data_IF_483863809229
#
_entry.id   IF_483863809229
#
_cell.length_a   1.000
_cell.length_b   1.000
_cell.length_c   1.000
_cell.angle_alpha   90.00
_cell.angle_beta   90.00
_cell.angle_gamma   90.00
#
_symmetry.space_group_name_H-M   'P 1'
#
loop_
_entity.id
_entity.type
_entity.pdbx_description
1 polymer ?
#
# COMPACT_ATOMS: atom_id res chain seq x y z
N UNK A 1 27.85 -3.84 -15.46
CA UNK A 1 27.65 -4.65 -17.27
C UNK A 1 27.03 -3.67 -18.45
N UNK A 2 27.53 -3.74 -19.43
CA UNK A 2 26.81 -2.51 -20.43
C UNK A 2 25.58 -2.69 -20.30
N UNK A 3 24.92 -1.26 -20.66
CA UNK A 3 23.39 -1.03 -21.34
C UNK A 3 22.84 -1.97 -21.84
N UNK A 4 24.04 -2.26 -23.35
CA UNK A 4 23.34 -3.66 -24.30
C UNK A 4 23.35 -4.57 -23.66
N UNK A 5 23.69 -5.51 -22.17
CA UNK A 5 24.11 -6.16 -22.09
C UNK A 5 22.83 -6.66 -20.67
N UNK A 6 22.47 -5.47 -19.99
CA UNK A 6 20.86 -5.30 -19.54
C UNK A 6 19.96 -5.51 -20.16
N UNK A 7 20.11 -5.18 -21.28
CA UNK A 7 18.97 -4.73 -22.50
C UNK A 7 18.41 -6.11 -22.70
N UNK A 8 18.98 -6.95 -23.27
CA UNK A 8 19.67 -8.18 -23.73
C UNK A 8 19.05 -9.60 -22.78
N UNK A 9 19.50 -9.00 -21.19
CA UNK A 9 19.06 -10.27 -20.25
C UNK A 9 17.54 -10.35 -19.59
N UNK A 10 17.08 -9.12 -19.66
CA UNK A 10 15.67 -8.54 -19.63
C UNK A 10 14.75 -8.84 -20.79
N UNK A 11 15.44 -8.41 -21.98
CA UNK A 11 14.74 -9.46 -23.16
C UNK A 11 14.25 -10.71 -23.32
N UNK A 12 14.89 -11.00 -22.61
CA UNK A 12 15.14 -12.91 -22.57
C UNK A 12 14.42 -13.47 -21.45
N UNK A 13 14.59 -12.22 -20.59
CA UNK A 13 13.02 -12.74 -19.21
C UNK A 13 11.58 -12.54 -19.61
N UNK A 14 11.66 -11.20 -20.32
CA UNK A 14 10.04 -10.95 -21.42
C UNK A 14 10.02 -11.88 -22.30
N UNK A 15 10.59 -12.16 -23.79
CA UNK A 15 10.13 -13.57 -24.73
C UNK A 15 10.00 -14.53 -23.86
N UNK A 16 10.14 -15.33 -22.47
CA UNK A 16 9.93 -16.28 -22.25
C UNK A 16 8.56 -16.30 -21.23
N UNK A 17 8.59 -15.18 -20.81
CA UNK A 17 7.28 -14.84 -19.98
C UNK A 17 5.92 -14.62 -20.98
N UNK A 18 6.13 -13.91 -21.99
CA UNK A 18 5.54 -13.68 -23.30
C UNK A 18 4.78 -15.51 -23.74
N UNK A 19 5.81 -16.26 -24.07
CA UNK A 19 5.47 -17.63 -24.28
C UNK A 19 4.97 -18.27 -23.41
N UNK A 20 5.00 -18.27 -21.94
CA UNK A 20 4.18 -18.65 -21.11
C UNK A 20 2.70 -18.10 -21.07
N UNK A 21 3.00 -16.89 -21.09
CA UNK A 21 1.29 -16.01 -20.86
C UNK A 21 1.13 -16.27 -21.92
N UNK A 22 1.10 -16.68 -23.44
CA UNK A 22 0.27 -17.14 -24.28
C UNK A 22 -0.21 -18.31 -24.17
N UNK A 23 0.63 -19.06 -23.38
CA UNK A 23 -0.40 -20.40 -22.69
C UNK A 23 -1.50 -20.33 -22.12
N UNK A 24 -1.67 -19.42 -21.41
CA UNK A 24 -2.17 -19.11 -20.08
C UNK A 24 -3.64 -18.39 -20.52
N UNK A 25 -3.52 -17.44 -21.85
CA UNK A 25 -4.06 -17.14 -22.18
C UNK A 25 -5.31 -18.09 -22.73
N UNK A 26 -4.81 -19.21 -22.83
CA UNK A 26 -6.21 -19.91 -23.02
C UNK A 26 -6.69 -21.18 -21.85
N UNK A 27 -6.61 -20.36 -20.62
CA UNK A 27 -6.77 -21.07 -19.47
C UNK A 27 -8.35 -20.30 -19.60
N UNK A 28 -9.33 -21.47 -18.43
CA UNK A 28 -10.48 -21.12 -18.31
C UNK A 28 -10.14 -20.43 -16.59
N UNK A 29 -11.91 -19.95 -16.40
CA UNK A 29 -11.58 -19.18 -14.87
C UNK A 29 -11.01 -20.14 -13.86
N UNK A 30 -11.94 -21.11 -14.08
CA UNK A 30 -11.58 -22.66 -12.74
C UNK A 30 -9.93 -22.70 -12.65
N UNK A 31 -9.51 -23.09 -14.20
CA UNK A 31 -7.45 -23.25 -13.93
C UNK A 31 -6.93 -22.01 -13.53
N UNK A 32 -7.33 -20.64 -13.83
CA UNK A 32 -6.59 -19.68 -13.16
C UNK A 32 -6.79 -19.53 -11.26
N UNK A 33 -7.94 -19.93 -11.28
CA UNK A 33 -8.01 -19.82 -9.63
C UNK A 33 -7.50 -20.95 -9.11
N UNK A 34 -7.70 -21.78 -9.68
CA UNK A 34 -7.00 -23.28 -8.61
C UNK A 34 -5.25 -23.07 -9.04
N UNK A 35 -4.74 -22.62 -10.14
CA UNK A 35 -3.69 -22.21 -9.91
C UNK A 35 -2.94 -21.20 -8.37
N UNK A 36 -3.89 -20.20 -8.73
CA UNK A 36 -4.05 -19.04 -7.81
C UNK A 36 -4.45 -19.70 -5.84
N UNK A 37 -5.68 -19.95 -6.17
CA UNK A 37 -5.40 -21.22 -4.79
C UNK A 37 -4.10 -21.78 -4.39
N UNK A 38 -3.99 -22.58 -5.18
CA UNK A 38 -2.86 -23.76 -4.82
C UNK A 38 -1.42 -22.74 -4.46
N UNK A 39 -1.03 -21.31 -5.12
CA UNK A 39 -0.17 -20.91 -4.37
C UNK A 39 -0.03 -20.54 -3.19
N UNK A 40 -1.48 -20.06 -2.83
CA UNK A 40 -1.80 -19.07 -1.50
C UNK A 40 -1.62 -20.10 -0.66
N UNK A 41 -2.17 -21.46 -0.98
CA UNK A 41 -1.97 -22.32 -0.39
C UNK A 41 -1.27 -22.74 0.28
N UNK A 42 -0.33 -23.23 -0.66
CA UNK A 42 1.34 -23.68 -0.28
C UNK A 42 2.05 -23.16 0.39
N UNK A 43 2.15 -21.57 -0.23
CA UNK A 43 2.79 -20.18 0.64
C UNK A 43 2.33 -19.73 2.13
N UNK A 44 1.12 -20.29 2.14
CA UNK A 44 0.39 -20.23 3.70
C UNK A 44 0.91 -21.22 4.84
N UNK A 45 1.13 -22.07 4.32
CA UNK A 45 1.38 -23.67 5.42
C UNK A 45 2.79 -23.29 6.30
N UNK A 46 2.45 -23.52 7.65
CA UNK A 46 3.08 -23.16 8.74
C UNK A 46 4.93 -22.88 8.74
N UNK A 47 4.95 -24.25 7.88
CA UNK A 47 6.53 -24.36 8.14
C UNK A 47 7.35 -24.03 7.20
N UNK A 48 6.48 -23.47 5.81
CA UNK A 48 7.28 -22.47 4.50
C UNK A 48 7.04 -21.42 5.01
N UNK A 49 6.01 -21.00 5.71
CA UNK A 49 5.31 -19.27 6.10
C UNK A 49 6.59 -18.96 7.14
N UNK A 50 7.05 -19.57 8.42
CA UNK A 50 7.92 -19.60 8.84
C UNK A 50 9.41 -19.41 8.18
N UNK A 51 9.90 -20.70 7.36
CA UNK A 51 11.13 -20.53 6.91
C UNK A 51 11.15 -18.85 6.18
N UNK A 52 9.95 -18.55 4.87
CA UNK A 52 9.93 -17.71 4.21
C UNK A 52 10.33 -16.38 5.81
N UNK A 53 9.46 -16.32 6.12
CA UNK A 53 9.39 -15.21 7.57
C UNK A 53 10.70 -15.12 7.88
N UNK A 54 11.58 -15.58 8.37
CA UNK A 54 13.19 -16.27 8.79
C UNK A 54 14.05 -15.44 8.15
N UNK A 55 13.32 -16.12 6.76
CA UNK A 55 14.92 -15.91 5.25
C UNK A 55 14.38 -14.24 5.52
N UNK A 56 13.44 -13.80 5.46
CA UNK A 56 13.25 -12.07 5.33
C UNK A 56 13.79 -11.27 6.26
N UNK A 57 13.64 -11.87 7.73
CA UNK A 57 14.24 -10.58 8.50
C UNK A 57 15.31 -11.11 8.15
N UNK A 58 16.50 -12.70 8.24
CA UNK A 58 17.44 -12.43 8.34
C UNK A 58 18.17 -11.54 7.15
N UNK A 59 17.75 -11.41 5.69
CA UNK A 59 18.19 -10.83 5.38
C UNK A 59 18.01 -9.46 4.98
N UNK A 60 17.02 -8.84 5.94
CA UNK A 60 16.99 -7.41 6.08
C UNK A 60 16.84 -7.03 7.20
N UNK A 61 17.00 -7.61 8.05
CA UNK A 61 16.90 -7.20 9.77
C UNK A 61 16.06 -6.53 9.89
N UNK A 62 14.58 -6.48 9.24
CA UNK A 62 13.43 -5.34 8.96
C UNK A 62 12.38 -5.98 10.05
N UNK A 63 11.43 -5.68 10.51
CA UNK A 63 10.08 -5.97 11.03
C UNK A 63 10.20 -7.06 11.97
N UNK A 64 9.65 -7.93 11.99
CA UNK A 64 9.19 -9.17 13.22
C UNK A 64 8.83 -10.26 11.97
N UNK A 65 9.71 -11.31 12.78
CA UNK A 65 9.26 -12.85 12.50
C UNK A 65 7.79 -12.90 12.21
N UNK A 66 7.23 -13.08 13.11
CA UNK A 66 6.09 -13.41 13.83
C UNK A 66 4.89 -12.58 12.75
N UNK A 67 5.62 -11.50 12.70
CA UNK A 67 4.65 -10.23 12.22
C UNK A 67 4.38 -10.85 9.92
N UNK A 68 5.79 -11.12 10.07
CA UNK A 68 6.15 -11.40 8.35
C UNK A 68 5.44 -12.72 8.42
N UNK A 69 5.55 -14.45 9.06
CA UNK A 69 4.68 -15.14 9.09
C UNK A 69 3.15 -14.91 8.90
N UNK A 70 2.48 -14.10 10.03
CA UNK A 70 1.19 -14.07 9.85
C UNK A 70 0.60 -12.86 8.58
N UNK A 71 1.34 -12.13 7.90
CA UNK A 71 1.00 -11.96 6.33
C UNK A 71 0.58 -13.06 5.50
N UNK A 72 1.83 -14.32 5.73
CA UNK A 72 1.48 -15.14 4.68
C UNK A 72 0.37 -16.21 5.52
N UNK A 73 0.32 -16.13 6.46
CA UNK A 73 -0.41 -17.16 7.12
C UNK A 73 -2.29 -16.73 7.58
N UNK A 74 -2.24 -15.59 7.13
CA UNK A 74 -3.50 -15.11 7.42
C UNK A 74 -4.18 -13.88 6.92
N UNK A 75 -2.62 -13.14 5.91
CA UNK A 75 -3.49 -11.73 5.28
C UNK A 75 -3.35 -12.53 3.51
N UNK A 76 -2.66 -13.29 3.49
CA UNK A 76 -2.76 -14.16 1.81
C UNK A 76 -3.75 -14.68 1.91
N UNK A 77 -4.51 -15.78 2.77
CA UNK A 77 -5.81 -16.27 2.36
C UNK A 77 -6.61 -15.32 2.61
N UNK A 78 -6.82 -14.30 3.01
CA UNK A 78 -8.04 -13.54 3.17
C UNK A 78 -7.99 -12.53 2.02
N UNK A 79 -6.65 -11.99 1.33
CA UNK A 79 -6.94 -11.58 -0.20
C UNK A 79 -7.89 -12.39 -0.82
N UNK A 80 -6.82 -13.56 -0.78
CA UNK A 80 -7.26 -14.78 -2.08
C UNK A 80 -9.16 -14.88 -1.59
N UNK A 81 -9.51 -14.78 -0.34
CA UNK A 81 -10.69 -15.26 -0.02
C UNK A 81 -11.67 -13.84 -0.70
N UNK A 82 -11.49 -12.36 -0.94
CA UNK A 82 -11.76 -11.30 -1.31
C UNK A 82 -11.61 -11.50 -2.83
N UNK A 83 -10.69 -11.93 -3.49
CA UNK A 83 -11.27 -12.36 -4.87
C UNK A 83 -11.66 -13.12 -5.91
N UNK A 84 -11.55 -14.39 -4.73
CA UNK A 84 -11.87 -15.71 -5.40
C UNK A 84 -13.44 -15.75 -6.58
N UNK A 85 -14.41 -14.94 -5.57
CA UNK A 85 -15.55 -15.17 -6.43
C UNK A 85 -15.79 -13.93 -7.98
N UNK A 86 -14.24 -13.31 -7.83
CA UNK A 86 -14.27 -11.88 -8.67
C UNK A 86 -13.92 -12.83 -10.15
N UNK A 87 -14.98 -12.55 -11.38
CA UNK A 87 -14.52 -12.91 -13.09
C UNK A 87 -13.55 -12.42 -13.48
N UNK A 88 -12.32 -13.35 -13.81
CA UNK A 88 -11.32 -12.24 -14.47
C UNK A 88 -11.10 -12.93 -16.10
N UNK A 89 -11.83 -13.73 -16.61
CA UNK A 89 -11.73 -14.57 -17.87
C UNK A 89 -12.60 -14.36 -18.69
N UNK A 90 -12.76 -14.21 -19.65
CA UNK A 90 -13.89 -13.96 -20.44
C UNK A 90 -14.78 -12.77 -20.22
N UNK A 91 -16.38 -12.82 -19.94
CA UNK A 91 -17.02 -12.11 -19.94
C UNK A 91 -17.26 -12.15 -18.36
N UNK A 92 -17.24 -11.05 -17.77
CA UNK A 92 -17.14 -10.76 -16.52
C UNK A 92 -18.64 -10.04 -15.87
N UNK A 93 -18.93 -9.38 -17.17
CA UNK A 93 -20.21 -8.54 -16.46
C UNK A 93 -20.97 -8.45 -18.07
N UNK A 94 -22.26 -8.25 -17.77
CA UNK A 94 -23.47 -8.30 -18.66
C UNK A 94 -24.38 -7.10 -18.09
N UNK A 95 -24.69 -5.63 -18.80
CA UNK A 95 -25.69 -4.82 -18.41
C UNK A 95 -26.77 -5.01 -19.01
N UNK A 96 -27.39 -5.85 -19.78
CA UNK A 96 -28.63 -5.47 -20.88
C UNK A 96 -29.14 -4.11 -20.29
N UNK A 97 -29.88 -3.91 -19.50
CA UNK A 97 -30.56 -2.99 -19.81
C UNK A 97 -29.44 -1.25 -20.53
N UNK A 98 -28.10 -1.41 -20.97
CA UNK A 98 -27.87 -0.81 -21.47
C UNK A 98 -26.76 -1.17 -22.67
N UNK A 99 -27.19 -2.63 -22.73
CA UNK A 99 -27.00 -3.79 -24.37
C UNK A 99 -25.03 -3.50 -24.20
N UNK A 100 -24.43 -3.76 -22.72
CA UNK A 100 -23.35 -3.52 -22.28
C UNK A 100 -22.87 -4.78 -22.20
N UNK A 101 -21.68 -5.72 -22.92
CA UNK A 101 -21.41 -6.94 -22.53
C UNK A 101 -19.47 -6.59 -22.04
N UNK A 102 -18.90 -6.36 -20.71
CA UNK A 102 -17.67 -6.13 -20.30
C UNK A 102 -16.45 -7.74 -20.62
N UNK A 103 -15.74 -7.77 -20.86
CA UNK A 103 -14.89 -8.42 -21.50
C UNK A 103 -13.68 -8.22 -20.75
N UNK A 104 -13.19 -9.48 -19.62
CA UNK A 104 -11.61 -9.00 -19.11
C UNK A 104 -10.69 -9.81 -19.95
N UNK A 105 -9.32 -9.29 -20.40
CA UNK A 105 -8.35 -9.32 -21.27
C UNK A 105 -7.14 -8.71 -20.45
N UNK A 106 -6.24 -10.07 -20.71
CA UNK A 106 -4.53 -9.70 -20.11
C UNK A 106 -3.86 -9.06 -20.50
N UNK A 107 -3.33 -7.89 -19.68
CA UNK A 107 -1.91 -7.11 -20.31
C UNK A 107 -1.05 -7.21 -20.66
N UNK A 108 -0.55 -9.22 -20.60
CA UNK A 108 0.67 -9.63 -21.12
C UNK A 108 1.28 -9.70 -19.86
N UNK A 109 2.55 -9.31 -19.85
CA UNK A 109 3.85 -9.14 -19.35
C UNK A 109 3.46 -8.29 -18.39
N UNK A 110 3.35 -8.15 -16.57
CA UNK A 110 3.71 -7.30 -15.77
C UNK A 110 4.89 -7.41 -14.91
N UNK A 111 6.04 -5.57 -14.88
CA UNK A 111 7.02 -5.60 -14.40
C UNK A 111 6.43 -5.16 -12.67
N UNK A 112 6.97 -6.43 -11.82
CA UNK A 112 6.80 -6.28 -10.19
C UNK A 112 7.26 -5.99 -9.49
N UNK A 113 7.59 -4.71 -9.26
CA UNK A 113 8.64 -4.41 -8.19
C UNK A 113 8.33 -4.44 -6.77
N UNK A 114 9.45 -4.89 -6.14
CA UNK A 114 9.19 -6.22 -4.78
C UNK A 114 10.10 -4.91 -3.55
N UNK A 115 9.87 -4.11 -2.85
CA UNK A 115 9.87 -3.65 -1.50
C UNK A 115 10.73 -4.55 -0.52
N UNK A 116 12.08 -4.18 0.26
CA UNK A 116 12.76 -4.80 1.21
C UNK A 116 11.64 -5.19 2.09
N UNK A 117 10.80 -3.99 2.36
CA UNK A 117 9.71 -4.39 3.99
C UNK A 117 9.17 -5.41 3.71
N UNK A 118 8.74 -5.73 2.64
CA UNK A 118 7.80 -6.97 2.04
C UNK A 118 7.87 -7.63 1.17
N UNK A 119 9.07 -8.25 1.08
CA UNK A 119 9.78 -8.80 -0.11
C UNK A 119 9.20 -10.18 0.04
N UNK A 120 8.64 -10.75 1.49
CA UNK A 120 7.78 -12.30 1.39
C UNK A 120 6.47 -12.46 0.92
N UNK A 121 5.64 -11.21 1.10
CA UNK A 121 4.22 -11.43 0.46
C UNK A 121 4.38 -10.55 -0.39
N UNK A 122 4.80 -9.78 -1.22
CA UNK A 122 4.54 -8.67 -2.48
C UNK A 122 4.71 -9.62 -3.84
N UNK A 123 5.73 -10.40 -4.15
CA UNK A 123 5.67 -11.43 -5.00
C UNK A 123 4.18 -12.23 -5.11
N UNK A 124 4.28 -12.90 -4.13
CA UNK A 124 3.27 -13.70 -4.29
C UNK A 124 1.96 -13.11 -4.61
N UNK A 125 1.61 -11.87 -3.64
CA UNK A 125 0.58 -10.89 -4.24
C UNK A 125 0.65 -10.60 -5.64
N UNK A 126 1.39 -10.24 -6.26
CA UNK A 126 1.48 -9.79 -7.63
C UNK A 126 1.64 -10.79 -7.95
N UNK A 127 2.08 -11.78 -7.90
CA UNK A 127 1.72 -12.99 -8.49
C UNK A 127 0.48 -13.64 -9.06
N UNK A 128 -0.17 -13.90 -7.69
CA UNK A 128 -1.72 -14.13 -7.41
C UNK A 128 -2.92 -13.87 -8.66
N UNK A 129 -2.69 -12.06 -8.29
CA UNK A 129 -3.72 -11.24 -9.07
C UNK A 129 -3.22 -11.03 -10.73
N UNK A 130 -1.71 -11.04 -10.60
CA UNK A 130 -1.28 -11.54 -12.21
C UNK A 130 -1.75 -12.72 -13.15
N UNK A 131 -1.78 -13.93 -12.33
CA UNK A 131 -2.10 -15.45 -13.03
C UNK A 131 -3.36 -15.21 -13.38
N UNK A 132 -4.49 -15.08 -12.24
CA UNK A 132 -5.77 -15.14 -12.28
C UNK A 132 -6.12 -14.05 -13.43
N UNK A 133 -5.62 -12.77 -13.80
CA UNK A 133 -5.92 -12.44 -14.74
C UNK A 133 -5.33 -12.82 -16.28
N UNK A 134 -4.67 -13.70 -16.48
CA UNK A 134 -3.44 -14.37 -17.13
C UNK A 134 -2.61 -13.06 -17.54
N UNK A 135 -1.78 -13.14 -16.86
CA UNK A 135 -0.79 -12.42 -17.07
C UNK A 135 0.59 -13.40 -16.13
N UNK A 136 1.53 -12.84 -17.85
CA UNK A 136 2.95 -13.47 -16.54
C UNK A 136 3.30 -12.01 -15.93
N UNK A 137 4.46 -12.13 -15.22
CA UNK A 137 5.39 -11.37 -13.46
C UNK A 137 6.14 -11.82 -13.53
N UNK A 138 7.01 -10.81 -13.62
CA UNK A 138 8.30 -10.82 -13.35
C UNK A 138 9.21 -9.60 -12.34
N UNK A 139 9.11 -10.22 -11.22
CA UNK A 139 9.74 -9.65 -10.08
C UNK A 139 10.77 -9.00 -10.10
N UNK A 140 10.94 -7.66 -9.84
CA UNK A 140 12.50 -7.12 -9.55
C UNK A 140 12.41 -6.80 -8.39
N UNK A 141 13.43 -7.64 -7.73
CA UNK A 141 13.39 -7.34 -5.80
C UNK A 141 14.40 -6.00 -5.54
N UNK A 142 14.20 -5.80 -4.42
CA UNK A 142 15.15 -4.90 -3.86
C UNK A 142 16.32 -5.53 -3.66
N UNK A 143 17.74 -5.09 -3.97
CA UNK A 143 18.82 -5.45 -3.80
C UNK A 143 18.96 -6.16 -2.71
N UNK A 144 18.52 -6.07 -1.80
CA UNK A 144 19.16 -6.38 0.30
C UNK A 144 17.89 -7.12 0.30
N UNK A 145 17.22 -7.49 -0.10
CA UNK A 145 15.77 -8.67 -0.03
C UNK A 145 15.81 -9.38 -1.10
N UNK A 146 16.93 -9.74 -2.16
CA UNK A 146 16.54 -10.54 -3.41
C UNK A 146 16.54 -12.03 -3.17
N UNK A 147 17.59 -12.69 -1.88
CA UNK A 147 17.58 -13.62 -1.64
C UNK A 147 16.24 -14.79 -1.51
N UNK A 148 15.28 -13.88 -0.51
CA UNK A 148 13.84 -13.95 0.20
C UNK A 148 13.06 -14.60 -1.08
N UNK A 149 12.91 -13.10 -2.28
CA UNK A 149 11.97 -12.79 -3.01
C UNK A 149 12.16 -13.98 -4.30
N UNK A 150 13.62 -13.93 -4.52
CA UNK A 150 14.16 -15.03 -5.32
C UNK A 150 13.50 -16.86 -4.49
N UNK A 151 13.40 -17.25 -3.56
CA UNK A 151 12.90 -18.05 -3.08
C UNK A 151 11.45 -18.30 -2.84
N UNK A 152 10.91 -17.25 -2.86
CA UNK A 152 9.52 -17.36 -3.32
C UNK A 152 9.14 -17.49 -4.69
N UNK A 153 9.68 -16.84 -5.29
CA UNK A 153 9.12 -17.27 -7.23
C UNK A 153 9.33 -18.79 -7.61
N UNK A 154 10.86 -19.12 -7.06
CA UNK A 154 11.12 -20.22 -6.92
C UNK A 154 9.85 -21.38 -6.89
N UNK A 155 9.27 -21.21 -5.13
CA UNK A 155 8.05 -21.90 -4.74
C UNK A 155 6.95 -21.58 -5.51
N UNK A 156 6.62 -20.36 -6.04
CA UNK A 156 5.75 -20.32 -7.27
C UNK A 156 5.80 -20.98 -8.51
N UNK A 157 7.24 -21.07 -9.02
CA UNK A 157 7.18 -21.78 -10.41
C UNK A 157 7.18 -23.60 -10.00
N UNK A 158 7.42 -23.86 -8.62
CA UNK A 158 7.20 -25.30 -8.23
C UNK A 158 5.28 -25.46 -8.45
N UNK A 159 4.69 -24.64 -7.75
CA UNK A 159 3.56 -24.69 -7.64
C UNK A 159 2.74 -24.85 -9.33
N UNK A 160 3.14 -23.90 -10.38
CA UNK A 160 2.88 -23.90 -11.16
C UNK A 160 2.92 -25.05 -12.29
N UNK A 161 4.32 -25.74 -12.03
CA UNK A 161 4.83 -27.03 -12.72
C UNK A 161 3.63 -28.33 -12.09
N UNK A 162 3.43 -28.13 -10.48
CA UNK A 162 2.64 -29.09 -10.28
C UNK A 162 0.63 -29.25 -10.49
N UNK A 163 0.28 -27.67 -11.44
CA UNK A 163 -0.70 -27.68 -11.60
C UNK A 163 -0.92 -27.50 -13.35
N UNK A 164 0.36 -28.13 -13.73
CA UNK A 164 0.63 -28.27 -15.13
C UNK A 164 1.10 -26.77 -15.98
N UNK A 165 1.25 -25.65 -15.47
CA UNK A 165 1.28 -24.82 -15.92
C UNK A 165 2.64 -24.27 -16.45
N UNK A 166 2.80 -23.45 -17.28
CA UNK A 166 4.39 -23.09 -17.65
C UNK A 166 4.71 -22.47 -16.47
N UNK A 167 6.04 -22.80 -16.15
CA UNK A 167 6.99 -21.89 -14.71
C UNK A 167 7.52 -20.52 -15.02
N UNK A 168 7.68 -20.47 -16.32
CA UNK A 168 8.15 -19.27 -17.02
C UNK A 168 6.76 -18.25 -16.86
N UNK A 169 5.88 -18.56 -16.13
CA UNK A 169 4.76 -17.64 -15.99
C UNK A 169 4.89 -16.29 -15.02
N UNK A 170 5.65 -16.73 -13.85
CA UNK A 170 6.11 -16.31 -12.73
C UNK A 170 8.13 -16.11 -12.93
N UNK A 171 8.77 -15.08 -12.55
CA UNK A 171 10.36 -15.00 -13.62
C UNK A 171 10.79 -14.08 -12.23
N UNK A 172 11.97 -13.71 -11.89
CA UNK A 172 12.73 -12.89 -11.09
C UNK A 172 14.05 -12.80 -11.31
N UNK A 173 14.26 -11.17 -11.43
CA UNK A 173 15.87 -10.70 -11.32
C UNK A 173 16.60 -11.10 -10.73
N UNK A 174 17.76 -12.10 -10.84
CA UNK A 174 18.57 -12.57 -9.97
C UNK A 174 19.73 -11.70 -9.46
N UNK A 175 19.93 -10.81 -10.17
CA UNK A 175 20.91 -9.98 -10.05
C UNK A 175 20.51 -8.17 -10.03
N UNK A 176 19.61 -8.16 -9.05
CA UNK A 176 19.03 -6.91 -9.45
C UNK A 176 19.55 -5.36 -9.14
N UNK A 177 19.15 -4.76 -10.09
CA UNK A 177 19.80 -3.36 -9.99
C UNK A 177 19.05 -2.03 -10.51
N UNK A 178 19.18 -0.64 -10.19
CA UNK A 178 18.00 -0.04 -10.17
C UNK A 178 18.18 0.10 -11.97
N UNK A 179 19.42 -0.23 -12.61
CA UNK A 179 19.26 0.07 -14.15
C UNK A 179 18.20 -1.36 -14.32
N UNK A 180 18.37 -2.61 -14.08
CA UNK A 180 17.77 -3.76 -14.95
C UNK A 180 16.54 -3.32 -14.30
N UNK A 181 15.72 -2.99 -13.32
CA UNK A 181 14.29 -2.69 -12.49
C UNK A 181 13.82 -1.45 -13.93
N UNK A 182 14.56 -0.52 -14.22
CA UNK A 182 14.42 0.15 -15.18
C UNK A 182 13.93 -0.42 -16.50
N UNK A 183 15.26 -1.29 -16.84
CA UNK A 183 14.75 -1.65 -18.23
C UNK A 183 13.33 -2.48 -18.17
N UNK A 184 13.47 -3.67 -17.24
CA UNK A 184 12.42 -4.20 -17.36
C UNK A 184 10.93 -3.31 -17.11
N UNK A 185 11.02 -2.14 -16.85
CA UNK A 185 9.57 -1.51 -16.76
C UNK A 185 9.55 -0.52 -18.61
N UNK A 186 10.48 -0.48 -19.07
CA UNK A 186 10.63 -0.17 -20.47
C UNK A 186 10.37 -1.08 -21.64
N UNK A 187 10.57 -2.63 -21.04
CA UNK A 187 10.06 -3.31 -22.26
C UNK A 187 8.83 -4.42 -21.48
N UNK A 188 8.56 -4.38 -20.66
CA UNK A 188 6.73 -5.15 -20.15
C UNK A 188 5.87 -3.83 -20.57
N UNK A 189 4.18 -4.79 -20.47
CA UNK A 189 3.38 -3.82 -20.93
C UNK A 189 2.83 -3.65 -19.69
N UNK A 190 2.71 -3.71 -18.32
CA UNK A 190 2.54 -2.73 -17.65
C UNK A 190 3.41 -2.63 -16.10
N UNK A 191 3.35 -1.95 -15.09
CA UNK A 191 4.61 -1.97 -13.73
C UNK A 191 3.12 -2.09 -12.90
N UNK A 192 3.80 -2.82 -11.76
CA UNK A 192 2.97 -2.69 -10.52
C UNK A 192 4.13 -2.21 -9.70
N UNK A 193 4.33 -1.13 -9.37
CA UNK A 193 5.17 -0.95 -8.58
C UNK A 193 4.76 -0.13 -6.42
N UNK A 194 5.77 -1.13 -5.83
CA UNK A 194 5.37 -1.00 -4.21
C UNK A 194 6.94 -0.90 -3.89
N UNK A 195 7.19 0.69 -3.50
CA UNK A 195 8.59 1.20 -3.18
C UNK A 195 8.36 2.54 -2.83
N UNK A 196 9.58 3.02 -2.62
CA UNK A 196 9.99 4.14 -2.26
C UNK A 196 9.12 5.56 -3.71
N UNK A 197 9.24 6.51 -2.82
CA UNK A 197 9.06 7.65 -3.93
C UNK A 197 9.74 7.72 -5.06
N UNK A 198 11.20 7.77 -4.93
CA UNK A 198 11.96 7.38 -6.45
C UNK A 198 11.37 6.34 -7.50
N UNK A 199 11.32 5.03 -6.86
CA UNK A 199 11.03 4.21 -7.75
C UNK A 199 9.19 4.06 -8.36
N UNK A 200 8.21 5.20 -7.78
CA UNK A 200 6.74 4.95 -7.98
C UNK A 200 7.62 6.08 -9.25
N UNK A 201 8.11 7.13 -8.55
CA UNK A 201 8.25 8.23 -9.84
C UNK A 201 8.61 7.77 -11.09
N UNK A 202 10.11 6.42 -10.79
CA UNK A 202 10.38 6.04 -12.06
C UNK A 202 9.16 5.20 -12.91
N UNK A 203 8.71 4.46 -11.62
CA UNK A 203 7.14 3.26 -12.77
C UNK A 203 6.14 4.44 -13.58
N UNK A 204 6.22 5.65 -13.21
CA UNK A 204 5.15 6.29 -13.60
C UNK A 204 6.23 7.17 -15.02
N UNK A 205 7.26 7.32 -15.01
CA UNK A 205 8.25 7.96 -15.77
C UNK A 205 8.67 6.70 -16.61
N UNK A 206 8.47 6.02 -16.53
CA UNK A 206 8.46 4.90 -17.66
C UNK A 206 8.44 4.58 -19.02
N UNK A 207 7.25 5.25 -19.52
CA UNK A 207 6.58 5.55 -20.66
C UNK A 207 5.62 4.41 -20.63
N UNK A 208 5.31 3.60 -19.60
CA UNK A 208 4.65 2.48 -19.84
C UNK A 208 3.49 2.53 -18.60
N UNK A 209 1.81 1.92 -19.12
CA UNK A 209 1.41 1.96 -17.93
C UNK A 209 1.89 1.49 -16.41
N UNK A 210 1.32 2.20 -15.43
CA UNK A 210 2.10 1.77 -14.07
C UNK A 210 0.97 1.60 -13.37
N UNK A 211 1.10 0.98 -11.93
CA UNK A 211 0.18 1.35 -10.89
C UNK A 211 1.47 1.22 -9.63
N UNK A 212 1.82 2.53 -9.03
CA UNK A 212 2.66 2.68 -8.39
C UNK A 212 2.08 3.47 -6.96
N UNK A 213 2.56 2.37 -6.44
CA UNK A 213 2.02 3.34 -4.60
C UNK A 213 3.19 3.33 -3.60
N UNK A 214 2.94 4.57 -3.47
CA UNK A 214 4.06 5.60 -2.73
C UNK A 214 4.40 5.54 -1.30
N UNK A 215 4.61 6.63 -1.21
CA UNK A 215 4.83 6.81 0.40
C UNK A 215 3.93 6.85 1.78
N UNK A 216 3.71 6.33 2.38
CA UNK A 216 2.80 7.10 3.52
C UNK A 216 3.35 7.78 4.61
N UNK A 217 2.55 8.20 5.59
CA UNK A 217 2.53 9.21 6.59
C UNK A 217 1.25 9.74 7.44
N UNK A 218 0.46 8.37 8.00
CA UNK A 218 -0.39 8.35 8.65
C UNK A 218 -0.39 9.41 10.07
N UNK A 219 -1.04 10.33 10.12
CA UNK A 219 -1.86 11.15 10.75
C UNK A 219 -3.20 10.89 11.59
N UNK A 220 -3.38 10.88 12.49
CA UNK A 220 -4.28 10.08 13.91
C UNK A 220 -5.14 10.61 14.58
N UNK A 221 -6.29 11.49 14.48
CA UNK A 221 -6.49 12.37 15.22
C UNK A 221 -7.40 11.90 16.41
N UNK A 222 -7.00 12.44 17.42
CA UNK A 222 -7.54 11.57 19.02
C UNK A 222 -8.56 12.92 19.43
N UNK A 223 -10.01 12.79 19.64
CA UNK A 223 -10.64 13.94 20.30
C UNK A 223 -11.02 13.42 21.73
N UNK A 224 -11.61 13.93 22.38
CA UNK A 224 -12.39 13.89 24.33
C UNK A 224 -13.33 12.77 24.29
N UNK A 225 -13.80 11.97 23.18
CA UNK A 225 -15.38 11.62 22.98
C UNK A 225 -14.93 10.10 22.88
N UNK A 226 -13.66 9.73 22.84
CA UNK A 226 -13.20 8.25 23.05
C UNK A 226 -12.52 8.08 24.34
N UNK A 227 -12.60 6.34 24.65
CA UNK A 227 -11.84 5.89 25.81
C UNK A 227 -10.55 5.91 25.55
N UNK A 228 -9.55 7.23 26.13
CA UNK A 228 -8.26 6.78 26.45
C UNK A 228 -7.60 5.30 26.83
N UNK A 229 -7.92 4.33 27.31
CA UNK A 229 -7.58 3.04 27.10
C UNK A 229 -7.87 2.33 26.30
N UNK A 230 -8.59 2.43 25.39
CA UNK A 230 -8.85 1.62 24.31
C UNK A 230 -8.18 1.93 23.12
N UNK A 231 -8.38 3.86 23.08
CA UNK A 231 -7.46 4.11 21.73
C UNK A 231 -5.76 3.85 22.10
N UNK A 232 -5.21 4.20 23.03
CA UNK A 232 -4.50 4.20 23.33
C UNK A 232 -3.73 2.85 22.80
N UNK A 233 -3.86 1.25 23.42
CA UNK A 233 -4.32 0.15 23.04
C UNK A 233 -4.43 -0.18 21.18
N UNK A 234 -4.93 0.80 20.83
CA UNK A 234 -5.34 0.36 19.18
C UNK A 234 -4.21 1.70 18.52
N UNK A 235 -3.66 2.57 19.42
CA UNK A 235 -2.23 3.22 18.49
C UNK A 235 -1.18 2.18 19.07
N UNK A 236 -1.10 1.94 20.25
CA UNK A 236 0.42 0.95 20.02
C UNK A 236 0.08 -0.46 19.01
N UNK A 237 -1.14 -0.95 18.93
CA UNK A 237 -1.35 -2.38 18.10
C UNK A 237 -1.01 -1.83 16.22
N UNK A 238 -1.70 -0.82 16.18
CA UNK A 238 -0.60 -0.17 14.72
C UNK A 238 0.55 0.58 15.08
N UNK A 239 1.16 0.94 15.73
CA UNK A 239 2.34 1.50 15.96
C UNK A 239 3.13 0.36 16.14
N UNK A 240 3.16 -0.65 16.21
CA UNK A 240 4.40 -1.98 16.91
C UNK A 240 4.05 -2.47 15.87
N UNK A 241 3.15 -2.68 14.86
CA UNK A 241 3.03 -3.85 14.14
C UNK A 241 4.11 -3.48 12.82
N UNK A 242 4.71 -5.16 12.96
CA UNK A 242 5.96 -5.32 11.96
C UNK A 242 6.86 -4.20 12.06
N UNK A 243 7.03 -3.59 13.56
CA UNK A 243 7.78 -2.45 13.68
C UNK A 243 7.73 -0.93 12.65
N UNK A 244 6.76 -0.76 12.46
CA UNK A 244 6.14 -0.09 11.40
C UNK A 244 7.12 -0.37 10.88
N UNK A 245 7.22 -1.61 9.87
CA UNK A 245 7.85 -1.38 8.32
C UNK A 245 7.11 -0.79 7.26
N UNK A 246 5.59 -1.09 8.15
CA UNK A 246 4.43 -0.75 6.07
C UNK A 246 4.07 1.02 6.62
N UNK A 247 3.83 1.27 5.67
CA UNK A 247 3.46 2.78 5.28
C UNK A 247 1.77 3.03 5.91
N UNK A 248 1.54 2.29 6.18
CA UNK A 248 0.03 2.82 7.51
C UNK A 248 0.29 2.75 8.76
N UNK A 249 1.07 2.19 9.07
CA UNK A 249 1.74 2.60 10.80
C UNK A 249 1.61 4.25 10.85
N UNK A 250 0.95 4.51 12.25
CA UNK A 250 0.88 5.47 12.80
C UNK A 250 2.19 6.40 12.89
N UNK A 251 2.43 7.46 12.37
CA UNK A 251 3.53 8.01 12.10
C UNK A 251 3.42 9.57 13.29
N UNK A 252 1.91 9.56 13.53
CA UNK A 252 1.57 10.79 14.11
C UNK A 252 0.16 11.08 14.57
N UNK A 253 0.01 11.43 15.91
CA UNK A 253 -1.18 11.38 16.50
C UNK A 253 -1.13 13.30 16.79
N UNK A 254 -2.42 13.10 16.55
CA UNK A 254 -2.89 14.60 17.13
C UNK A 254 -3.94 14.75 17.91
N UNK A 255 -3.72 15.18 19.00
CA UNK A 255 -4.48 14.88 20.48
C UNK A 255 -4.99 16.02 21.04
N UNK A 256 -6.59 15.85 21.03
CA UNK A 256 -7.30 17.20 21.67
C UNK A 256 -6.58 17.68 23.29
N UNK A 257 -6.27 18.50 23.25
CA UNK A 257 -5.71 19.67 24.46
C UNK A 257 -5.80 19.20 25.67
N UNK A 258 -7.40 18.90 25.65
CA UNK A 258 -8.46 18.71 27.03
C UNK A 258 -7.63 17.41 27.62
N UNK A 259 -7.10 16.64 26.46
CA UNK A 259 -7.27 14.93 27.18
C UNK A 259 -5.91 14.48 26.97
N UNK A 260 -5.10 15.70 26.59
CA UNK A 260 -3.44 15.17 26.01
C UNK A 260 -2.73 14.61 27.30
N UNK A 261 -2.81 15.27 28.18
CA UNK A 261 -1.95 14.50 29.37
C UNK A 261 -2.23 13.13 29.69
N UNK A 262 -3.75 13.62 29.55
CA UNK A 262 -4.40 11.79 30.32
C UNK A 262 -3.83 10.68 29.29
N UNK A 263 -3.96 10.95 27.93
CA UNK A 263 -3.60 10.11 26.63
C UNK A 263 -2.18 9.95 26.48
N UNK A 264 -1.21 11.07 26.65
CA UNK A 264 0.06 10.32 26.97
C UNK A 264 0.29 8.93 27.71
N UNK A 265 -0.13 9.80 29.64
CA UNK A 265 -0.41 8.63 30.46
C UNK A 265 -1.02 7.28 30.31
N UNK A 266 -1.93 6.95 29.34
CA UNK A 266 -2.70 6.12 28.84
C UNK A 266 -1.82 5.10 28.20
N UNK A 267 -0.58 5.81 26.87
CA UNK A 267 0.16 5.68 26.04
C UNK A 267 1.70 4.77 26.86
N UNK A 268 1.61 5.43 27.80
CA UNK A 268 2.80 4.87 28.84
C UNK A 268 2.12 3.45 29.06
N UNK A 269 1.31 3.22 29.92
CA UNK A 269 0.87 2.61 30.33
C UNK A 269 0.94 0.85 29.13
N UNK A 270 0.44 1.49 27.90
CA UNK A 270 0.69 0.68 27.01
C UNK A 270 2.02 0.63 26.09
N UNK A 271 3.22 0.93 27.00
CA UNK A 271 4.39 0.44 26.91
C UNK A 271 5.18 1.31 25.84
N UNK A 272 4.54 3.09 25.59
CA UNK A 272 5.21 4.29 25.56
C UNK A 272 6.27 4.59 26.04
N UNK A 273 7.42 5.08 25.61
CA UNK A 273 8.32 5.97 26.34
C UNK A 273 8.59 7.03 25.48
N UNK A 274 7.75 8.69 26.70
CA UNK A 274 7.89 9.80 26.14
C UNK A 274 9.55 10.81 26.54
N UNK A 275 9.68 10.62 24.86
CA UNK A 275 11.09 11.21 24.95
C UNK A 275 10.83 12.64 25.64
N UNK A 276 12.47 13.05 26.85
CA UNK A 276 12.45 14.45 26.56
C UNK A 276 12.91 15.51 25.13
N UNK A 277 12.88 16.81 25.33
CA UNK A 277 13.16 17.81 24.32
C UNK A 277 14.72 17.26 23.79
N UNK A 278 15.90 17.19 24.65
CA UNK A 278 17.27 16.71 24.78
C UNK A 278 17.18 15.37 24.10
N UNK A 279 16.68 14.29 24.22
CA UNK A 279 16.44 12.57 23.90
C UNK A 279 15.60 13.30 21.86
N UNK A 280 14.70 13.23 21.94
CA UNK A 280 14.08 13.99 20.81
C UNK A 280 15.42 14.71 19.88
N UNK A 281 16.18 15.40 19.87
CA UNK A 281 17.45 15.98 19.58
C UNK A 281 18.39 15.09 19.31
N UNK A 282 18.24 13.91 19.99
CA UNK A 282 19.40 13.09 19.74
C UNK A 282 18.44 11.88 18.86
N UNK A 283 17.39 11.40 18.82
CA UNK A 283 16.90 11.07 18.09
C UNK A 283 17.04 11.27 16.60
N UNK A 284 16.50 12.92 16.54
CA UNK A 284 16.73 13.40 15.20
C UNK A 284 17.84 13.74 14.54
N UNK A 285 19.20 13.33 15.33
CA UNK A 285 20.38 13.21 14.47
C UNK A 285 20.58 11.87 14.30
N UNK A 286 19.61 10.24 14.29
CA UNK A 286 19.95 9.33 14.11
C UNK A 286 19.06 8.46 12.92
N UNK A 287 17.85 9.51 13.06
CA UNK A 287 16.55 9.21 11.86
C UNK A 287 16.84 9.76 10.96
N UNK A 288 17.53 10.69 10.63
CA UNK A 288 18.12 10.89 9.39
C UNK A 288 19.45 11.46 8.73
N UNK A 289 19.44 10.95 7.76
CA UNK A 289 20.74 11.14 6.77
C UNK A 289 20.62 11.70 5.75
N UNK A 290 21.06 13.10 5.69
CA UNK A 290 20.80 13.60 4.33
C UNK A 290 19.65 14.22 3.77
N UNK A 291 18.48 14.37 5.03
CA UNK A 291 17.50 14.35 4.37
C UNK A 291 16.22 13.35 4.10
N UNK A 292 17.02 12.43 4.13
CA UNK A 292 16.14 10.72 4.14
C UNK A 292 16.39 10.04 5.36
N UNK A 293 15.32 9.08 5.61
CA UNK A 293 15.20 8.25 6.82
C UNK A 293 16.33 7.46 6.89
N UNK A 294 17.05 7.28 7.64
CA UNK A 294 18.11 5.99 8.14
C UNK A 294 17.95 4.73 8.11
N UNK A 295 18.58 4.45 7.04
CA UNK A 295 18.55 2.63 6.86
C UNK A 295 18.60 1.55 8.34
N UNK A 296 19.62 2.48 9.42
CA UNK A 296 19.65 2.02 10.42
C UNK A 296 18.54 1.82 11.50
N UNK A 297 17.56 2.66 11.28
CA UNK A 297 16.08 2.90 12.00
C UNK A 297 14.87 2.11 11.41
N UNK A 298 14.75 2.28 10.10
CA UNK A 298 13.90 1.78 9.39
C UNK A 298 13.32 -0.55 9.93
N UNK A 299 12.36 0.04 10.63
CA UNK A 299 11.45 -1.34 10.79
C UNK A 299 12.53 -2.37 11.96
N UNK A 300 13.34 -1.31 12.66
CA UNK A 300 14.20 -1.50 13.57
C UNK A 300 13.50 -1.43 15.09
N UNK A 301 13.87 -2.81 16.11
CA UNK A 301 13.42 -2.54 17.22
C UNK A 301 13.89 -1.27 18.27
N UNK A 302 12.77 -0.98 19.13
CA UNK A 302 13.14 0.13 19.77
C UNK A 302 14.33 0.29 20.34
N UNK A 303 14.73 -0.70 21.49
CA UNK A 303 16.02 -0.72 22.02
C UNK A 303 17.49 -0.91 21.04
N UNK A 304 16.99 -0.94 19.56
CA UNK A 304 18.23 -0.39 18.88
C UNK A 304 18.37 0.43 18.39
N UNK A 305 17.31 1.27 18.13
CA UNK A 305 16.95 2.82 17.98
C UNK A 305 17.17 3.83 18.91
N UNK A 306 16.57 3.31 20.23
CA UNK A 306 17.60 3.99 21.65
C UNK A 306 18.94 3.90 22.13
N UNK A 307 19.62 2.73 21.59
CA UNK A 307 21.20 2.55 21.46
C UNK A 307 21.94 3.35 20.32
N UNK A 308 21.56 3.49 19.31
CA UNK A 308 21.89 4.65 18.23
C UNK A 308 21.45 5.74 18.55
N UNK A 309 20.72 6.55 19.21
CA UNK A 309 20.09 7.40 19.41
C UNK A 309 21.26 7.93 20.79
N UNK A 310 22.07 7.28 21.51
CA UNK A 310 22.38 7.66 23.17
C UNK A 310 21.21 7.51 24.33
N UNK A 311 19.73 7.23 24.06
CA UNK A 311 19.19 7.39 25.29
C UNK A 311 19.14 5.79 25.21
N UNK A 312 18.46 6.33 27.24
CA UNK A 312 18.16 5.16 28.00
C UNK A 312 16.61 4.86 28.15
N UNK A 313 15.91 4.15 27.16
CA UNK A 313 14.55 3.57 26.80
C UNK A 313 14.56 2.15 27.73
N UNK A 314 13.40 1.86 28.45
CA UNK A 314 13.38 0.61 29.47
C UNK A 314 12.98 -0.42 28.87
N UNK A 315 13.37 -1.62 28.81
CA UNK A 315 13.37 -2.87 27.95
C UNK A 315 12.00 -2.93 27.56
N UNK A 316 10.82 -2.63 28.77
CA UNK A 316 9.64 -3.34 28.87
C UNK A 316 8.83 -1.97 27.61
N UNK A 317 9.27 -0.97 27.01
CA UNK A 317 8.91 0.15 26.37
C UNK A 317 8.95 -0.29 24.53
N UNK A 318 8.05 -0.31 24.30
CA UNK A 318 7.82 -1.23 22.63
C UNK A 318 8.07 0.21 21.82
N UNK A 319 7.36 1.51 22.01
CA UNK A 319 8.05 2.50 21.09
C UNK A 319 8.10 3.53 22.03
N UNK A 320 8.35 4.70 20.77
CA UNK A 320 8.82 6.22 21.76
C UNK A 320 7.94 7.18 21.00
N UNK A 321 7.47 8.17 22.00
CA UNK A 321 6.96 9.15 21.70
C UNK A 321 7.79 10.29 21.64
N UNK A 322 7.39 11.27 20.58
CA UNK A 322 8.14 12.64 20.76
C UNK A 322 7.02 13.86 20.71
N UNK A 323 7.15 14.76 21.46
CA UNK A 323 6.02 16.09 20.84
C UNK A 323 6.96 17.06 19.70
N UNK A 324 5.82 17.30 19.41
CA UNK A 324 6.16 18.38 17.92
C UNK A 324 5.11 19.32 18.05
N UNK A 325 5.61 20.46 17.62
CA UNK A 325 4.54 21.85 17.29
C UNK A 325 4.81 21.98 15.78
N UNK A 326 5.72 21.80 15.40
CA UNK A 326 5.67 22.30 13.71
C UNK A 326 5.47 21.16 12.57
N UNK A 327 5.60 21.58 11.22
CA UNK A 327 5.99 20.43 10.28
C UNK A 327 6.84 20.57 9.13
N UNK A 328 6.83 19.93 8.06
CA UNK A 328 8.11 20.05 7.16
C UNK A 328 9.09 19.79 7.19
N UNK A 329 10.43 20.57 6.49
CA UNK A 329 11.73 19.84 6.52
C UNK A 329 12.48 20.47 7.75
N UNK A 330 11.79 21.56 8.55
CA UNK A 330 12.51 22.45 10.07
C UNK A 330 12.12 21.15 11.02
N UNK A 331 11.30 20.42 11.10
CA UNK A 331 10.60 19.57 11.64
C UNK A 331 10.42 18.31 11.15
N UNK A 332 11.06 17.35 11.12
CA UNK A 332 11.32 16.04 9.93
C UNK A 332 10.56 15.61 10.84
N UNK A 333 10.26 15.28 12.24
CA UNK A 333 9.42 14.44 12.94
C UNK A 333 8.16 13.84 12.62
N UNK A 334 7.60 15.69 11.77
CA UNK A 334 6.11 15.27 10.59
C UNK A 334 6.42 14.38 9.26
N UNK A 335 7.32 13.99 9.29
CA UNK A 335 7.36 13.05 7.70
C UNK A 335 7.50 11.53 8.27
N UNK A 336 6.98 10.76 7.59
CA UNK A 336 7.67 9.17 7.50
C UNK A 336 8.40 8.91 7.70
N UNK A 337 8.45 8.19 8.92
CA UNK A 337 10.01 7.70 9.59
C UNK A 337 10.11 5.61 9.41
N UNK A 338 8.67 4.99 9.26
CA UNK A 338 9.20 3.68 9.20
C UNK A 338 9.62 3.18 10.48
N UNK A 339 9.25 3.59 11.83
CA UNK A 339 10.18 3.07 12.64
C UNK A 339 9.59 3.33 14.02
N UNK A 340 9.58 2.90 14.91
CA UNK A 340 9.15 2.81 16.64
C UNK A 340 9.30 4.16 16.91
N UNK A 341 9.01 5.43 16.03
CA UNK A 341 8.78 6.44 16.89
C UNK A 341 7.95 7.54 16.53
N UNK A 342 7.17 7.30 17.07
CA UNK A 342 5.55 8.25 16.96
C UNK A 342 5.71 9.30 16.94
N UNK A 343 5.30 10.86 16.23
CA UNK A 343 4.50 11.83 16.66
C UNK A 343 3.68 12.35 17.42
N UNK A 344 4.13 13.39 18.37
CA UNK A 344 2.89 13.53 18.92
C UNK A 344 2.42 15.20 18.74
N UNK A 345 1.16 15.51 18.39
CA UNK A 345 0.92 16.88 18.70
C UNK A 345 0.00 17.23 19.16
N UNK A 346 -0.83 18.38 19.68
CA UNK A 346 -1.52 19.14 20.41
C UNK A 346 -2.68 20.18 19.79
N UNK A 347 -3.93 19.94 20.22
CA UNK A 347 -4.39 20.82 19.36
C UNK A 347 -5.60 21.57 20.20
N UNK A 348 -6.25 22.77 19.93
CA UNK A 348 -7.52 23.04 20.33
C UNK A 348 -9.08 22.99 19.72
N UNK A 349 -9.08 23.47 18.39
CA UNK A 349 -9.82 23.36 17.71
C UNK A 349 -9.81 22.44 16.60
N UNK A 350 -11.07 21.72 16.47
CA UNK A 350 -11.13 20.58 15.29
C UNK A 350 -10.54 21.11 14.14
N UNK A 351 -10.66 22.32 13.56
CA UNK A 351 -10.53 22.63 12.35
C UNK A 351 -8.40 22.70 12.26
N UNK A 352 -8.10 23.10 13.26
CA UNK A 352 -6.82 23.47 13.79
C UNK A 352 -5.58 21.41 12.95
N UNK A 353 -6.55 20.42 13.85
CA UNK A 353 -6.20 19.29 13.56
C UNK A 353 -6.28 19.09 12.29
N UNK A 354 -7.64 19.47 11.50
CA UNK A 354 -7.71 19.13 10.14
C UNK A 354 -6.30 19.69 8.97
N UNK A 355 -6.43 20.86 9.69
CA UNK A 355 -5.09 21.76 9.35
C UNK A 355 -3.86 20.69 9.17
N UNK A 356 -3.56 20.22 10.59
CA UNK A 356 -2.66 19.66 10.59
C UNK A 356 -2.29 18.62 10.13
N UNK A 357 -3.02 17.95 9.86
CA UNK A 357 -3.37 16.59 9.13
C UNK A 357 -2.98 16.81 7.77
N UNK A 358 -3.52 17.83 7.15
CA UNK A 358 -3.14 18.39 5.42
C UNK A 358 -1.58 18.74 5.72
N UNK A 359 -1.36 19.37 6.50
CA UNK A 359 0.30 19.72 6.81
C UNK A 359 1.19 19.05 6.49
N UNK A 360 0.89 17.92 7.19
CA UNK A 360 1.75 16.70 7.40
C UNK A 360 1.81 15.74 6.62
N UNK A 361 0.63 15.28 5.91
CA UNK A 361 0.42 14.62 4.98
C UNK A 361 0.93 15.40 3.61
N UNK A 362 0.85 16.69 3.86
CA UNK A 362 1.46 17.78 2.25
C UNK A 362 2.64 17.47 2.18
N UNK A 363 3.67 16.67 3.38
CA UNK A 363 5.24 16.80 3.78
C UNK A 363 5.75 16.05 2.99
N UNK A 364 5.01 15.33 3.43
CA UNK A 364 4.94 13.60 3.22
C UNK A 364 3.87 12.05 3.48
N UNK A 365 3.69 11.60 2.22
CA UNK A 365 2.93 10.81 2.16
C UNK A 365 1.47 11.35 1.56
N UNK A 366 1.13 12.29 1.06
CA UNK A 366 0.48 12.91 0.05
C UNK A 366 -0.65 11.67 -0.74
N UNK A 367 -1.89 12.05 -0.05
CA UNK A 367 -2.87 10.98 -0.79
C UNK A 367 -3.30 9.63 0.12
N UNK A 368 -2.36 9.40 0.68
CA UNK A 368 -2.39 7.92 1.47
C UNK A 368 -3.63 7.96 2.18
N UNK A 369 -3.33 8.06 3.63
CA UNK A 369 -4.36 7.81 4.01
C UNK A 369 -4.56 8.39 5.79
N UNK A 370 -5.19 9.38 6.46
CA UNK A 370 -5.38 9.27 8.09
C UNK A 370 -6.54 8.87 8.19
N UNK A 371 -6.45 9.14 10.29
CA UNK A 371 -7.18 8.46 10.92
C UNK A 371 -8.00 9.36 11.83
N UNK A 372 -8.94 9.06 12.07
CA UNK A 372 -9.91 9.56 13.71
C UNK A 372 -9.96 8.38 14.48
N UNK A 373 -9.99 8.82 16.19
CA UNK A 373 -10.64 8.10 16.90
C UNK A 373 -11.37 9.01 17.84
N UNK A 374 -13.04 9.19 17.51
CA UNK A 374 -13.82 9.81 17.90
C UNK A 374 -15.28 9.41 17.51
N UNK A 375 -16.16 9.66 18.48
CA UNK A 375 -17.73 9.19 18.51
C UNK A 375 -18.69 10.16 17.94
N UNK A 376 -17.49 11.65 17.53
CA UNK A 376 -18.24 12.72 16.66
C UNK A 376 -18.65 12.33 15.15
N UNK A 377 -19.77 12.09 14.73
CA UNK A 377 -19.97 11.92 13.42
C UNK A 377 -19.78 12.58 12.59
N UNK A 378 -19.67 13.75 12.80
CA UNK A 378 -19.56 15.69 11.86
C UNK A 378 -18.39 15.63 11.69
N UNK A 379 -17.62 15.67 12.82
CA UNK A 379 -16.10 15.48 12.91
C UNK A 379 -15.38 14.36 11.92
N UNK A 380 -16.12 13.24 12.36
CA UNK A 380 -15.48 12.22 11.19
C UNK A 380 -15.61 12.42 9.69
N UNK A 381 -16.98 13.05 9.33
CA UNK A 381 -17.49 13.58 7.80
C UNK A 381 -16.54 14.80 7.43
N UNK A 382 -16.18 15.64 8.51
CA UNK A 382 -15.62 17.04 7.98
C UNK A 382 -13.47 16.54 7.63
N UNK A 383 -13.52 15.68 8.48
CA UNK A 383 -11.95 14.94 8.14
C UNK A 383 -11.79 14.58 6.85
N UNK A 384 -13.17 13.90 6.28
CA UNK A 384 -12.75 13.16 5.31
C UNK A 384 -13.36 13.90 3.93
N UNK A 385 -14.24 15.17 4.24
CA UNK A 385 -14.67 16.39 2.95
C UNK A 385 -13.09 17.35 3.07
N UNK A 386 -12.65 17.24 3.77
CA UNK A 386 -11.37 18.08 3.78
C UNK A 386 -9.96 17.86 3.54
N UNK A 387 -9.47 16.36 4.12
CA UNK A 387 -8.69 16.32 4.08
C UNK A 387 -7.73 16.01 2.47
N UNK A 388 -7.15 15.65 1.57
CA UNK A 388 -6.12 15.03 0.55
C UNK A 388 -5.65 13.50 0.92
N UNK A 389 -6.46 13.11 1.46
CA UNK A 389 -6.27 11.57 1.72
C UNK A 389 -7.43 10.11 0.67
N UNK A 390 -7.11 9.21 0.55
CA UNK A 390 -8.12 8.26 0.04
C UNK A 390 -8.62 7.39 0.85
N UNK A 391 -8.57 7.54 2.04
CA UNK A 391 -8.41 6.56 2.93
C UNK A 391 -8.95 7.84 4.58
N UNK A 392 -10.13 7.68 5.15
CA UNK A 392 -10.21 8.08 6.59
C UNK A 392 -10.56 6.63 7.51
N UNK A 393 -9.66 5.93 8.47
CA UNK A 393 -9.91 4.87 8.92
C UNK A 393 -10.20 5.55 10.52
N UNK A 394 -11.13 5.05 11.00
CA UNK A 394 -12.42 5.53 11.99
C UNK A 394 -12.16 4.44 13.49
N UNK A 395 -11.66 4.85 14.59
CA UNK A 395 -11.60 4.16 15.63
C UNK A 395 -10.67 2.76 15.18
N UNK A 396 -9.84 2.49 14.54
CA UNK A 396 -9.09 1.12 14.22
C UNK A 396 -7.75 1.63 14.70
N UNK A 397 -6.76 0.45 14.53
CA UNK A 397 -5.24 0.18 14.70
C UNK A 397 -5.49 0.54 13.30
N UNK A 398 -4.50 1.63 13.06
CA UNK A 398 -4.59 2.30 11.64
C UNK A 398 -3.62 1.26 10.62
N UNK A 399 -2.75 1.05 11.24
CA UNK A 399 -1.23 0.12 10.64
C UNK A 399 -2.16 -0.79 10.01
N UNK A 400 -3.03 -1.78 10.92
CA UNK A 400 -3.69 -3.11 10.24
C UNK A 400 -4.60 -2.68 9.46
N UNK A 401 -6.05 -2.06 9.76
CA UNK A 401 -7.27 -1.25 9.60
C UNK A 401 -6.90 -0.53 7.68
N UNK A 402 -5.82 0.24 7.60
CA UNK A 402 -5.53 0.90 6.41
C UNK A 402 -5.63 -0.15 4.93
N UNK A 403 -5.27 -1.53 5.23
CA UNK A 403 -4.70 -2.34 3.93
C UNK A 403 -5.82 -3.34 4.39
N UNK A 404 -7.07 -2.87 4.52
CA UNK A 404 -8.60 -4.32 4.44
C UNK A 404 -8.28 -5.10 5.56
N UNK A 405 -9.52 -5.15 6.36
CA UNK A 405 -9.03 -6.20 6.87
C UNK A 405 -10.64 -7.05 7.60
N UNK A 406 -10.75 -8.06 8.32
CA UNK A 406 -12.25 -8.45 8.57
C UNK A 406 -13.09 -7.54 9.47
N UNK A 407 -12.46 -6.40 10.11
CA UNK A 407 -13.54 -5.79 10.67
C UNK A 407 -13.84 -4.22 9.69
N UNK A 408 -13.30 -4.58 8.04
CA UNK A 408 -14.22 -2.95 7.72
C UNK A 408 -14.21 -3.60 6.84
N UNK A 409 -14.87 -2.60 5.78
CA UNK A 409 -15.16 -2.72 4.19
C UNK A 409 -14.29 -2.63 2.97
N UNK A 410 -12.81 -2.19 3.90
CA UNK A 410 -11.94 -1.68 2.62
C UNK A 410 -11.25 -3.13 2.01
N UNK A 411 -11.06 -3.48 0.63
CA UNK A 411 -10.51 -4.37 0.16
C UNK A 411 -9.32 -4.67 0.11
N UNK A 412 -8.94 -6.33 0.91
CA UNK A 412 -8.04 -6.52 1.31
C UNK A 412 -6.43 -6.49 0.36
N UNK A 413 -5.54 -5.85 0.68
CA UNK A 413 -4.48 -5.51 -0.58
C UNK A 413 -2.67 -5.14 0.27
N UNK A 414 -2.07 -5.26 -0.13
CA UNK A 414 -0.58 -4.61 0.06
C UNK A 414 -0.20 -4.07 -1.06
N UNK A 415 -1.22 -3.12 -1.62
CA UNK A 415 -0.65 -2.46 -2.20
C UNK A 415 -2.02 -1.23 -2.22
N UNK A 416 -0.89 0.09 -1.83
CA UNK A 416 -2.25 1.33 -1.13
C UNK A 416 -2.43 2.27 -2.60
N UNK A 417 -3.46 2.77 -3.12
CA UNK A 417 -3.11 4.01 -3.79
C UNK A 417 -3.11 5.20 -3.17
N UNK A 418 -2.70 6.14 -3.56
CA UNK A 418 -2.78 7.80 -2.89
C UNK A 418 -3.22 8.63 -3.92
N UNK A 419 -4.18 8.16 -5.29
CA UNK A 419 -4.76 9.44 -5.71
C UNK A 419 -3.70 9.91 -6.29
N UNK A 420 -4.17 11.46 -7.20
CA UNK A 420 -3.55 12.51 -8.07
C UNK A 420 -2.81 13.00 -6.97
N UNK A 421 -3.09 13.48 -5.70
CA UNK A 421 -2.86 14.01 -4.64
C UNK A 421 -1.51 13.36 -4.59
N UNK A 422 -1.11 12.01 -4.44
CA UNK A 422 0.03 11.32 -4.02
C UNK A 422 0.69 11.12 -5.79
N UNK A 423 0.38 11.49 -6.50
CA UNK A 423 0.81 11.38 -7.95
C UNK A 423 0.42 9.86 -8.52
N UNK A 424 -0.08 9.60 -8.07
CA UNK A 424 -0.67 8.11 -8.65
C UNK A 424 -1.77 7.77 -9.34
N UNK A 425 -2.13 6.77 -10.10
CA UNK A 425 -3.16 6.22 -10.87
C UNK A 425 -4.30 6.27 -10.03
N UNK A 426 -4.28 5.81 -8.68
CA UNK A 426 -5.43 5.08 -8.27
C UNK A 426 -5.81 5.59 -6.54
N UNK A 427 -6.79 6.00 -6.59
CA UNK A 427 -6.75 6.10 -4.92
C UNK A 427 -7.65 5.64 -3.91
N UNK A 428 -7.39 3.87 -4.61
CA UNK A 428 -7.95 2.91 -3.74
C UNK A 428 -7.24 2.09 -3.46
N UNK A 429 -7.50 1.15 -2.80
CA UNK A 429 -6.48 -0.36 -2.41
C UNK A 429 -7.16 -1.27 -3.46
N UNK A 430 -5.93 -1.65 -4.34
CA UNK A 430 -5.01 -2.28 -5.66
C UNK A 430 -5.41 -3.05 -5.42
N UNK A 431 -6.81 -4.11 -6.23
CA UNK A 431 -7.65 -4.90 -6.20
C UNK A 431 -7.50 -6.02 -7.73
N UNK A 432 -8.14 -6.94 -7.72
CA UNK A 432 -7.67 -8.08 -9.00
C UNK A 432 -8.56 -6.99 -10.08
N UNK A 433 -9.01 -5.89 -9.84
CA UNK A 433 -9.60 -5.23 -11.35
C UNK A 433 -8.43 -4.06 -11.71
N UNK A 434 -7.25 -4.32 -11.14
CA UNK A 434 -6.40 -3.05 -11.39
C UNK A 434 -5.19 -4.20 -12.24
N UNK A 435 -5.63 -5.54 -12.67
CA UNK A 435 -4.50 -6.37 -13.67
C UNK A 435 -4.75 -6.63 -14.43
N UNK A 436 -6.20 -6.11 -15.16
CA UNK A 436 -6.61 -6.90 -16.21
C UNK A 436 -7.17 -5.36 -17.41
N UNK A 437 -6.88 -5.22 -18.63
CA UNK A 437 -8.00 -4.97 -19.17
C UNK A 437 -9.45 -5.23 -19.54
N UNK A 438 -10.02 -4.05 -20.40
CA UNK A 438 -11.69 -4.85 -20.48
C UNK A 438 -11.70 -3.66 -21.99
N UNK A 439 -12.47 -5.09 -22.62
CA UNK A 439 -13.28 -4.63 -23.71
C UNK A 439 -14.68 -4.71 -23.53
N UNK A 440 -15.40 -3.88 -24.36
CA UNK A 440 -16.94 -3.57 -24.25
C UNK A 440 -17.48 -3.60 -25.68
N UNK A 441 -18.50 -4.60 -25.93
CA UNK A 441 -19.37 -4.77 -26.74
C UNK A 441 -20.65 -3.83 -26.32
N UNK A 442 -20.93 -3.30 -27.18
CA UNK A 442 -21.86 -2.12 -27.14
C UNK A 442 -22.97 -2.20 -27.93
N UNK A 443 -23.95 -2.88 -27.71
CA UNK A 443 -25.41 -3.54 -28.66
C UNK A 443 -26.30 -2.16 -29.14
N UNK A 444 -26.69 -1.97 -30.12
CA UNK A 444 -27.81 -0.50 -30.26
C UNK A 444 -29.28 -0.53 -29.41
N UNK A 445 -29.26 0.15 -28.91
CA UNK A 445 -30.55 0.52 -28.20
C UNK A 445 -31.71 0.89 -28.60
N UNK A 446 -32.63 0.89 -28.50
CA UNK A 446 -33.95 1.34 -29.14
C UNK A 446 -34.62 2.95 -28.06
N UNK A 447 -33.46 3.96 -28.37
CA UNK A 447 -33.96 4.91 -27.45
C UNK A 447 -33.66 6.39 -28.33
N UNK A 448 -34.79 7.23 -28.06
CA UNK A 448 -34.58 8.49 -28.36
C UNK A 448 -33.97 9.23 -27.21
N UNK A 449 -33.49 10.10 -28.51
CA UNK A 449 -32.04 10.72 -27.61
C UNK A 449 -33.78 12.16 -26.30
N UNK A 450 -33.24 12.38 -25.29
CA UNK A 450 -34.09 13.02 -24.25
C UNK A 450 -34.35 14.24 -24.65
N UNK A 451 -35.31 15.20 -24.44
CA UNK A 451 -36.09 16.50 -24.33
C UNK A 451 -34.94 17.23 -23.53
N UNK A 452 -34.95 18.76 -23.33
CA UNK A 452 -33.87 19.73 -22.72
C UNK A 452 -34.18 19.41 -21.19
N UNK A 453 -35.40 18.77 -20.97
CA UNK A 453 -35.76 18.78 -19.34
C UNK A 453 -35.41 17.90 -18.82
N UNK A 454 -35.69 16.64 -19.68
CA UNK A 454 -34.77 15.00 -19.32
C UNK A 454 -33.13 14.87 -19.07
N UNK A 455 -32.69 15.70 -19.93
CA UNK A 455 -31.72 16.14 -20.02
C UNK A 455 -30.72 17.02 -18.91
N UNK A 456 -30.84 18.31 -18.94
CA UNK A 456 -30.42 18.93 -17.27
C UNK A 456 -31.19 18.61 -16.26
N UNK A 457 -32.31 18.20 -16.27
CA UNK A 457 -32.95 17.56 -15.27
C UNK A 457 -33.98 18.86 -14.11
N UNK A 458 -33.56 18.70 -13.13
CA UNK A 458 -33.84 19.90 -11.70
C UNK A 458 -33.66 21.27 -12.02
N UNK A 459 -32.12 21.39 -12.85
CA UNK A 459 -31.37 22.52 -12.67
C UNK A 459 -31.90 22.69 -14.14
N UNK A 460 -32.95 22.10 -15.29
CA UNK A 460 -33.03 23.02 -16.59
C UNK A 460 -33.40 24.83 -16.39
N UNK A 461 -34.90 24.98 -15.64
CA UNK A 461 -35.06 26.00 -15.81
C UNK A 461 -33.65 27.39 -14.95
N UNK A 462 -32.98 27.09 -14.47
CA UNK A 462 -32.03 27.80 -13.78
C UNK A 462 -31.17 28.19 -14.59
N UNK A 463 -30.62 27.00 -15.54
CA UNK A 463 -29.27 26.58 -16.41
C UNK A 463 -29.75 27.36 -17.73
N UNK A 464 -31.68 27.28 -18.16
CA UNK A 464 -32.18 28.43 -19.32
C UNK A 464 -32.10 29.54 -18.98
N UNK A 465 -31.96 30.39 -17.68
CA UNK A 465 -32.05 31.57 -17.26
C UNK A 465 -30.58 32.05 -17.47
N UNK A 466 -29.56 31.69 -17.57
CA UNK A 466 -28.32 31.75 -17.40
C UNK A 466 -27.96 32.93 -19.17
N UNK A 467 -27.85 33.70 -18.58
CA UNK A 467 -27.42 34.86 -19.79
C UNK A 467 -26.02 34.91 -20.27
N UNK A 468 -25.91 34.35 -21.46
CA UNK A 468 -24.37 34.30 -22.14
C UNK A 468 -24.28 35.98 -22.78
N UNK A 469 -23.19 36.78 -22.82
CA UNK A 469 -23.13 38.02 -23.72
C UNK A 469 -23.16 36.68 -25.42
N UNK A 470 -24.15 36.82 -26.01
CA UNK A 470 -23.79 36.13 -27.34
C UNK A 470 -22.90 37.61 -28.17
N UNK A 471 -21.75 37.08 -28.41
CA UNK A 471 -20.91 38.51 -29.57
C UNK A 471 -19.56 38.18 -29.20
N UNK A 472 -18.95 36.67 -29.72
CA UNK A 472 -17.62 37.59 -30.13
C UNK A 472 -17.06 36.53 -31.83
#
# INVERSE_FOLDING_TARGET
>A
MSQSADHSHIAELVARARKAQAILNGYSQEQVDLIAGAIVYHLSRPELAAKIAEMAYDETKMGLVESKRAKLTHKMPAIFHDIRTEKTVGVIDRDEANGIITIAKPYGVIAALVPSTNCEATPIFKSVLGIRARNAVICAPHPASKKTTIFVVDVIRQVLVACGAPEDLVQCIAAPSKALAAELMAQCDVTMATGSGDMVNAAYSSGKPAYGVGVGNAAVIIDETVDLAETASKIRIGKTGDNASGCSAENSIIVQASIHDGFLRALEREGAYIATAEEKAKLQAVLWENGHVSRKVVARPVGEIAALAGIAVPADRTFIVVEEEGTGAEHPFSGEKLSLVLTCYKYEAFEDAVALVNAITGYSGSGHSCGIHSNNADRILQLGLETKTSRVIVRQPHGVANSGSWSNGLAKTFSLGCGSWGGNSVSENVTQKHYYNTTRIAEPLDRAAPDDAAIYGPLFGKIAAVRIAAGA
#
